data_IF_094857316237
#
_entry.id   IF_094857316237
#
_cell.length_a   1.000
_cell.length_b   1.000
_cell.length_c   1.000
_cell.angle_alpha   90.00
_cell.angle_beta   90.00
_cell.angle_gamma   90.00
#
_symmetry.space_group_name_H-M   'P 1'
#
loop_
_entity.id
_entity.type
_entity.pdbx_description
1 polymer ?
#
# COMPACT_ATOMS: atom_id res chain seq x y z
N UNK A 1 -11.07 0.86 -4.45
CA UNK A 1 -10.52 0.06 -4.00
C UNK A 1 -9.13 0.85 -3.34
N UNK A 2 -8.68 0.21 -2.69
CA UNK A 2 -7.02 0.86 -2.60
C UNK A 2 -6.34 0.15 -3.00
N UNK A 3 -5.36 1.09 -3.54
CA UNK A 3 -4.72 0.38 -4.95
C UNK A 3 -3.60 0.14 -4.33
N UNK A 4 -3.39 -1.29 -4.21
CA UNK A 4 -2.32 -2.49 -3.64
C UNK A 4 -1.39 -2.33 -4.73
N UNK A 5 -0.26 -0.90 -4.30
CA UNK A 5 1.24 -1.16 -5.16
C UNK A 5 2.24 -1.64 -4.75
N UNK A 6 2.60 -2.77 -4.84
CA UNK A 6 3.60 -3.38 -5.25
C UNK A 6 4.62 -2.68 -6.11
N UNK A 7 4.98 -1.91 -6.63
CA UNK A 7 5.19 -0.79 -7.34
C UNK A 7 7.27 -1.75 -7.94
N UNK A 8 7.70 -1.09 -8.76
CA UNK A 8 8.91 -1.75 -8.89
C UNK A 8 10.27 -1.48 -8.55
N UNK A 9 9.80 -0.08 -7.90
CA UNK A 9 11.06 0.71 -7.01
C UNK A 9 11.00 -0.46 -5.79
N UNK A 10 9.75 -0.75 -4.99
CA UNK A 10 9.47 -1.81 -4.01
C UNK A 10 9.91 -3.27 -4.00
N UNK A 11 9.58 -3.39 -5.26
CA UNK A 11 10.27 -4.90 -5.87
C UNK A 11 11.56 -5.32 -5.62
N UNK A 12 12.36 -3.96 -6.26
CA UNK A 12 13.87 -3.74 -6.57
C UNK A 12 14.43 -3.83 -5.06
N UNK A 13 13.92 -3.02 -4.39
CA UNK A 13 14.37 -2.53 -2.90
C UNK A 13 14.29 -4.38 -1.92
N UNK A 14 12.76 -4.77 -1.99
CA UNK A 14 13.32 -6.37 -1.65
C UNK A 14 14.37 -6.99 -1.96
N UNK A 15 14.57 -7.46 -3.20
CA UNK A 15 15.46 -8.18 -4.13
C UNK A 15 16.60 -7.77 -3.27
N UNK A 16 17.12 -6.57 -3.18
CA UNK A 16 18.22 -5.50 -3.17
C UNK A 16 19.14 -6.22 -1.61
N UNK A 17 17.95 -5.96 -0.59
CA UNK A 17 17.95 -6.40 0.77
C UNK A 17 18.17 -7.72 1.17
N UNK A 18 17.36 -8.57 0.12
CA UNK A 18 17.25 -10.05 0.55
C UNK A 18 18.71 -10.87 0.40
N UNK A 19 19.09 -10.23 -1.08
CA UNK A 19 20.55 -11.23 -1.73
C UNK A 19 21.77 -10.36 -1.30
N UNK A 20 21.33 -9.24 -0.47
CA UNK A 20 22.86 -9.07 1.22
C UNK A 20 22.74 -10.46 1.63
N UNK A 21 21.35 -11.21 2.03
CA UNK A 21 22.06 -12.12 3.24
C UNK A 21 21.82 -13.37 2.68
N UNK A 22 20.72 -13.55 1.94
CA UNK A 22 21.16 -15.16 0.96
C UNK A 22 21.82 -15.19 -0.17
N UNK A 23 22.35 -16.17 -0.54
CA UNK A 23 23.22 -16.18 -1.76
C UNK A 23 22.44 -16.78 -2.80
N UNK A 24 21.29 -16.69 -3.39
CA UNK A 24 20.50 -16.94 -4.66
C UNK A 24 20.07 -15.90 -4.82
N UNK A 25 19.50 -16.08 -5.95
CA UNK A 25 19.15 -15.15 -7.06
C UNK A 25 17.57 -15.11 -6.66
N UNK A 26 17.01 -14.02 -6.77
CA UNK A 26 15.76 -13.84 -6.21
C UNK A 26 14.66 -13.38 -6.87
N UNK A 27 13.42 -12.84 -7.28
CA UNK A 27 12.47 -12.43 -8.31
C UNK A 27 11.35 -12.16 -7.62
N UNK A 28 10.78 -10.69 -8.00
CA UNK A 28 9.50 -10.38 -7.35
C UNK A 28 8.73 -10.01 -8.61
N UNK A 29 7.50 -10.65 -8.20
CA UNK A 29 6.53 -10.63 -9.53
C UNK A 29 5.47 -10.18 -9.24
N UNK A 30 4.61 -9.28 -10.32
CA UNK A 30 3.44 -8.58 -10.02
C UNK A 30 2.42 -10.04 -10.22
N UNK A 31 0.93 -8.72 -9.51
CA UNK A 31 -0.38 -9.66 -9.93
C UNK A 31 -0.98 -10.47 -11.15
N UNK A 32 0.16 -10.71 -11.97
CA UNK A 32 0.19 -10.76 -13.56
C UNK A 32 0.92 -11.56 -13.94
N UNK A 33 2.19 -12.01 -12.97
CA UNK A 33 2.99 -13.18 -13.00
C UNK A 33 4.59 -12.31 -13.73
N UNK A 34 4.05 -11.20 -14.21
CA UNK A 34 5.51 -10.27 -14.31
C UNK A 34 6.37 -9.97 -13.55
N UNK A 35 7.92 -10.06 -13.76
CA UNK A 35 8.78 -9.69 -13.16
C UNK A 35 9.23 -8.31 -13.01
N UNK A 36 8.81 -7.65 -11.85
CA UNK A 36 9.13 -6.39 -11.86
C UNK A 36 10.27 -6.44 -10.64
N UNK A 37 10.85 -6.78 -10.17
CA UNK A 37 12.69 -6.67 -9.53
C UNK A 37 12.70 -8.43 -9.69
N UNK A 38 14.49 -8.05 -10.00
CA UNK A 38 14.94 -9.37 -10.38
C UNK A 38 16.73 -8.94 -9.51
N UNK A 39 17.23 -10.07 -8.99
CA UNK A 39 18.58 -10.19 -9.18
C UNK A 39 19.53 -10.36 -10.52
N UNK A 40 18.50 -10.89 -11.41
CA UNK A 40 18.93 -10.84 -12.69
C UNK A 40 18.36 -9.82 -13.75
N UNK A 41 19.07 -8.76 -14.06
CA UNK A 41 18.11 -7.65 -14.43
C UNK A 41 17.66 -7.68 -15.61
N UNK A 42 18.29 -8.77 -16.75
CA UNK A 42 17.84 -9.16 -18.25
C UNK A 42 15.94 -9.37 -17.87
N UNK A 43 15.85 -10.37 -16.56
CA UNK A 43 14.77 -10.98 -16.38
C UNK A 43 13.53 -10.23 -16.27
N UNK A 44 13.71 -8.51 -16.26
CA UNK A 44 12.78 -7.74 -15.84
C UNK A 44 11.95 -7.65 -16.98
N UNK A 45 10.40 -7.30 -16.70
CA UNK A 45 9.70 -7.65 -17.65
C UNK A 45 9.14 -9.07 -18.02
N UNK A 46 9.90 -9.86 -17.95
CA UNK A 46 9.29 -11.15 -18.70
C UNK A 46 8.33 -12.00 -17.89
N UNK A 47 7.50 -12.93 -18.60
CA UNK A 47 6.04 -13.49 -17.91
C UNK A 47 7.03 -14.45 -17.29
N UNK A 48 6.57 -14.62 -15.56
CA UNK A 48 7.15 -16.11 -15.00
C UNK A 48 6.20 -17.19 -15.01
N UNK A 49 6.04 -18.22 -15.18
CA UNK A 49 5.21 -19.24 -15.53
C UNK A 49 4.92 -19.84 -14.19
N UNK A 50 5.92 -20.13 -13.23
CA UNK A 50 5.81 -20.59 -11.71
C UNK A 50 5.18 -19.46 -11.07
N UNK A 51 5.32 -18.32 -11.76
CA UNK A 51 4.41 -17.16 -10.50
C UNK A 51 2.76 -17.36 -10.86
N UNK A 52 2.65 -17.82 -11.99
CA UNK A 52 1.31 -17.93 -12.60
C UNK A 52 0.54 -19.19 -11.53
N UNK A 53 1.35 -20.19 -11.69
CA UNK A 53 1.18 -21.63 -10.36
C UNK A 53 0.73 -21.04 -9.37
N UNK A 54 2.04 -20.02 -9.06
CA UNK A 54 1.18 -19.49 -7.15
C UNK A 54 0.11 -18.74 -7.11
N UNK A 55 -0.35 -18.10 -8.20
CA UNK A 55 -1.27 -17.11 -8.37
C UNK A 55 -2.46 -17.52 -8.64
N UNK A 56 -2.53 -19.07 -9.10
CA UNK A 56 -4.05 -19.33 -9.36
C UNK A 56 -3.98 -20.79 -8.33
N UNK A 57 -3.08 -21.15 -7.47
CA UNK A 57 -3.07 -22.07 -6.42
C UNK A 57 -2.95 -21.39 -5.23
N UNK A 58 -2.70 -20.50 -4.93
CA UNK A 58 -2.49 -19.51 -3.78
C UNK A 58 -1.81 -20.08 -2.42
N UNK A 59 -0.91 -21.29 -2.61
CA UNK A 59 0.24 -21.56 -2.00
C UNK A 59 1.11 -21.40 -2.63
N UNK A 60 2.39 -22.00 -1.88
CA UNK A 60 3.81 -22.00 -1.99
C UNK A 60 3.98 -23.32 -3.06
N UNK A 61 4.99 -23.07 -4.37
CA UNK A 61 4.90 -23.85 -5.42
C UNK A 61 6.53 -24.40 -5.66
N UNK A 62 6.57 -25.56 -5.40
CA UNK A 62 8.14 -25.84 -5.72
C UNK A 62 8.53 -26.37 -7.01
N UNK A 63 9.54 -25.82 -7.70
CA UNK A 63 9.65 -26.58 -8.94
C UNK A 63 11.27 -26.81 -9.06
N UNK A 64 11.21 -28.14 -9.54
CA UNK A 64 11.95 -28.66 -9.71
C UNK A 64 12.65 -28.76 -11.22
N UNK A 65 14.31 -29.61 -11.66
CA UNK A 65 14.57 -29.26 -12.56
C UNK A 65 13.70 -30.04 -13.91
N UNK A 66 13.06 -31.17 -13.46
CA UNK A 66 11.90 -31.84 -14.43
C UNK A 66 10.99 -30.44 -15.19
N UNK A 67 10.10 -30.35 -13.66
CA UNK A 67 9.18 -29.53 -13.95
C UNK A 67 9.93 -27.98 -14.77
N UNK A 68 10.82 -27.53 -13.85
CA UNK A 68 11.42 -26.32 -15.01
C UNK A 68 11.94 -26.19 -16.27
N UNK A 69 12.09 -27.47 -17.04
CA UNK A 69 12.34 -27.42 -18.23
C UNK A 69 11.08 -27.83 -19.22
N UNK A 70 9.92 -27.92 -18.99
CA UNK A 70 8.40 -27.53 -19.59
C UNK A 70 8.06 -25.99 -19.38
N UNK A 71 9.00 -25.25 -18.12
CA UNK A 71 7.84 -24.13 -17.95
C UNK A 71 8.70 -22.53 -18.95
N UNK A 72 8.17 -21.72 -19.01
CA UNK A 72 9.00 -20.90 -20.54
C UNK A 72 9.50 -19.84 -19.35
N UNK A 73 10.96 -19.30 -19.41
CA UNK A 73 11.53 -18.51 -18.08
C UNK A 73 11.50 -18.75 -16.81
N UNK A 74 11.59 -20.40 -16.39
CA UNK A 74 11.71 -20.56 -14.66
C UNK A 74 12.58 -21.35 -14.66
N UNK A 75 13.55 -21.36 -13.74
CA UNK A 75 14.45 -22.05 -13.03
C UNK A 75 14.34 -22.80 -12.19
N UNK A 76 14.78 -23.71 -11.71
CA UNK A 76 14.59 -24.54 -10.70
C UNK A 76 15.10 -23.49 -9.16
N UNK A 77 13.90 -23.84 -8.56
CA UNK A 77 13.56 -23.18 -7.46
C UNK A 77 12.25 -23.21 -6.48
N UNK A 78 12.07 -22.06 -5.62
CA UNK A 78 10.33 -22.20 -4.86
C UNK A 78 9.82 -21.00 -5.09
N UNK A 79 8.55 -20.82 -5.52
CA UNK A 79 8.07 -19.34 -5.40
C UNK A 79 6.88 -19.45 -4.37
N UNK A 80 6.83 -18.31 -3.82
CA UNK A 80 5.76 -17.92 -2.51
C UNK A 80 5.02 -17.08 -3.09
N UNK A 81 3.61 -16.73 -2.61
CA UNK A 81 2.57 -15.77 -2.57
C UNK A 81 2.92 -14.54 -1.75
N UNK A 82 2.99 -13.60 -2.10
CA UNK A 82 3.28 -12.49 -1.02
C UNK A 82 1.64 -11.92 -1.05
N UNK A 83 1.02 -11.72 -0.21
CA UNK A 83 -0.08 -11.39 0.71
C UNK A 83 0.06 -10.14 1.44
N UNK A 84 -0.86 -9.44 1.21
CA UNK A 84 -1.12 -7.79 2.38
C UNK A 84 -2.40 -8.09 2.17
N UNK A 85 -2.99 -8.06 3.58
CA UNK A 85 -4.53 -8.36 4.22
C UNK A 85 -5.09 -9.64 3.68
N UNK A 86 -4.58 -10.71 3.28
CA UNK A 86 -4.85 -12.20 3.17
C UNK A 86 -4.50 -12.24 1.99
N UNK A 87 -4.94 -11.01 0.67
CA UNK A 87 -4.78 -10.91 -0.62
C UNK A 87 -3.24 -11.20 -1.20
N UNK A 88 -3.67 -11.78 -2.33
CA UNK A 88 -2.33 -12.06 -3.08
C UNK A 88 -1.89 -10.97 -4.03
N UNK A 89 -0.91 -10.64 -3.55
CA UNK A 89 -0.51 -9.16 -4.37
C UNK A 89 0.50 -9.41 -5.63
N UNK A 90 1.26 -10.45 -5.13
CA UNK A 90 2.20 -10.63 -6.16
C UNK A 90 2.98 -12.29 -5.68
N UNK A 91 4.16 -12.35 -6.10
CA UNK A 91 4.71 -13.51 -5.84
C UNK A 91 6.47 -13.28 -5.92
N UNK A 92 6.61 -13.82 -4.74
CA UNK A 92 8.14 -14.06 -4.67
C UNK A 92 8.97 -15.01 -5.03
N UNK A 93 9.97 -15.16 -6.00
CA UNK A 93 10.76 -16.48 -6.39
C UNK A 93 12.38 -16.29 -6.07
N UNK A 94 12.87 -17.83 -5.75
CA UNK A 94 14.03 -17.83 -5.31
C UNK A 94 14.70 -19.31 -5.78
N UNK A 95 15.76 -18.82 -6.45
CA UNK A 95 16.25 -19.90 -7.55
C UNK A 95 17.30 -21.15 -6.66
N UNK A 96 16.98 -22.33 -7.24
CA UNK A 96 17.94 -23.28 -6.45
C UNK A 96 17.36 -24.70 -5.93
N UNK A 97 18.07 -24.86 -5.09
CA UNK A 97 17.11 -26.06 -4.80
C UNK A 97 16.05 -26.43 -3.76
N UNK A 98 14.95 -26.98 -3.87
CA UNK A 98 13.79 -26.20 -3.54
C UNK A 98 13.79 -26.69 -1.68
N UNK A 99 14.20 -27.94 -1.54
CA UNK A 99 14.74 -28.38 -0.12
C UNK A 99 15.29 -27.56 1.00
N UNK A 100 16.76 -27.00 0.48
CA UNK A 100 17.47 -25.80 0.83
C UNK A 100 16.79 -24.71 1.39
N UNK A 101 15.99 -24.34 -0.04
CA UNK A 101 15.02 -23.22 0.13
C UNK A 101 14.24 -22.75 1.17
N UNK A 102 13.63 -23.79 1.42
CA UNK A 102 11.68 -23.93 2.32
C UNK A 102 11.78 -22.47 3.44
N UNK A 103 13.04 -22.54 3.89
CA UNK A 103 13.17 -22.16 5.06
C UNK A 103 13.48 -20.69 5.01
N UNK A 104 14.08 -20.50 3.95
CA UNK A 104 14.78 -19.07 3.74
C UNK A 104 13.58 -18.61 2.91
N UNK A 105 13.15 -19.11 1.92
CA UNK A 105 12.05 -18.81 1.39
C UNK A 105 10.76 -17.88 1.80
N UNK A 106 10.74 -18.15 3.36
CA UNK A 106 9.54 -18.32 4.17
C UNK A 106 9.58 -16.88 4.99
N UNK A 107 11.31 -16.98 5.17
CA UNK A 107 11.67 -15.58 6.02
C UNK A 107 12.04 -14.64 5.25
N UNK A 108 12.01 -14.32 3.52
CA UNK A 108 12.24 -13.63 2.88
C UNK A 108 10.51 -13.19 2.42
N UNK A 109 9.62 -14.40 2.50
CA UNK A 109 8.23 -13.56 1.94
C UNK A 109 7.82 -13.47 3.38
N UNK A 110 7.80 -13.38 4.34
CA UNK A 110 7.78 -12.61 5.80
C UNK A 110 7.95 -11.25 5.67
N UNK A 111 9.15 -11.10 5.30
CA UNK A 111 9.76 -9.84 5.20
C UNK A 111 9.79 -8.69 4.50
N UNK A 112 9.42 -9.39 3.09
CA UNK A 112 8.48 -8.70 1.86
C UNK A 112 7.46 -8.31 2.19
N UNK A 113 6.52 -9.02 2.69
CA UNK A 113 5.43 -8.61 3.48
C UNK A 113 5.19 -7.70 4.25
N UNK A 114 6.69 -7.87 5.23
CA UNK A 114 6.40 -6.33 6.29
C UNK A 114 6.93 -4.90 5.27
N UNK A 115 7.81 -5.62 4.64
CA UNK A 115 8.04 -4.17 3.91
C UNK A 115 6.93 -3.40 3.24
N UNK A 116 6.30 -4.14 2.37
CA UNK A 116 4.77 -3.81 1.75
C UNK A 116 3.82 -3.26 2.90
N UNK A 117 3.57 -3.39 3.66
CA UNK A 117 2.66 -3.35 5.06
C UNK A 117 3.19 -1.90 5.55
N UNK A 118 4.55 -1.65 5.69
CA UNK A 118 5.20 -0.51 6.27
C UNK A 118 5.61 0.61 4.96
N UNK A 119 4.91 -0.25 3.82
CA UNK A 119 4.97 1.17 2.60
C UNK A 119 3.81 1.44 2.68
N UNK A 120 2.84 0.75 2.78
CA UNK A 120 1.18 1.14 3.34
C UNK A 120 0.80 2.16 4.19
N UNK A 121 1.79 1.94 5.37
CA UNK A 121 1.21 2.40 6.37
C UNK A 121 1.91 3.78 5.94
N UNK A 122 2.91 3.83 5.75
CA UNK A 122 3.84 5.48 5.31
C UNK A 122 3.32 5.67 4.49
N UNK A 123 2.20 5.61 3.30
CA UNK A 123 1.39 6.29 2.18
C UNK A 123 0.27 6.64 3.07
N UNK A 124 -0.63 6.04 3.88
CA UNK A 124 -1.52 6.51 4.75
C UNK A 124 -1.05 7.73 5.38
N UNK A 125 -0.45 7.22 6.37
CA UNK A 125 -0.01 8.77 7.36
C UNK A 125 0.35 9.90 6.36
N UNK A 126 1.28 9.79 5.33
CA UNK A 126 1.44 10.77 4.62
C UNK A 126 0.01 11.53 3.48
N UNK A 127 -0.58 10.76 3.40
CA UNK A 127 -1.71 11.20 2.31
C UNK A 127 -3.16 11.97 3.98
N UNK A 128 -2.79 11.37 4.99
CA UNK A 128 -3.99 12.01 6.02
C UNK A 128 -2.81 13.57 6.50
N UNK A 129 -1.84 13.20 6.95
CA UNK A 129 -1.09 15.25 6.80
C UNK A 129 -1.32 15.77 5.63
N UNK A 130 -1.23 15.42 4.20
CA UNK A 130 -1.77 16.09 3.27
C UNK A 130 -3.21 16.94 3.16
N UNK A 131 -4.42 15.72 3.27
CA UNK A 131 -5.92 16.20 3.46
C UNK A 131 -6.35 17.36 4.64
N UNK A 132 -5.13 16.95 5.80
CA UNK A 132 -5.20 18.15 6.80
C UNK A 132 -4.91 19.17 6.68
N UNK A 133 -3.32 19.29 5.65
CA UNK A 133 -2.35 20.62 5.06
C UNK A 133 -4.08 21.18 4.58
N UNK A 134 -4.52 20.49 3.04
CA UNK A 134 -5.66 20.99 2.24
C UNK A 134 -6.62 21.53 3.14
N UNK A 135 -7.31 21.03 3.95
CA UNK A 135 -8.50 21.22 4.83
C UNK A 135 -8.14 22.85 5.56
N UNK A 136 -7.26 22.80 6.15
CA UNK A 136 -6.54 24.40 6.40
C UNK A 136 -6.13 25.37 5.41
N UNK A 137 -5.72 24.85 4.39
CA UNK A 137 -5.66 26.17 3.60
C UNK A 137 -6.80 26.36 3.03
N UNK A 138 -7.84 25.46 2.81
CA UNK A 138 -8.67 25.85 2.47
C UNK A 138 -9.91 27.10 3.36
N UNK A 139 -9.91 26.40 4.64
CA UNK A 139 -10.50 27.00 5.51
C UNK A 139 -10.12 28.87 5.43
N UNK A 140 -8.91 28.96 5.71
CA UNK A 140 -8.16 30.22 5.98
C UNK A 140 -8.80 30.88 4.37
N UNK A 141 -8.27 30.76 3.34
CA UNK A 141 -9.08 31.08 2.18
C UNK A 141 -10.42 31.06 1.82
N UNK A 142 -11.21 30.39 2.94
CA UNK A 142 -12.46 30.73 2.88
C UNK A 142 -12.84 31.97 3.85
N UNK A 143 -12.19 32.59 4.90
CA UNK A 143 -11.86 33.46 5.78
C UNK A 143 -11.39 34.74 4.65
N UNK A 144 -10.51 34.42 4.11
CA UNK A 144 -10.17 35.30 3.17
C UNK A 144 -11.15 36.46 1.92
N UNK A 145 -11.99 35.35 1.55
CA UNK A 145 -12.71 35.68 0.47
C UNK A 145 -13.88 36.40 0.93
N UNK A 146 -14.24 36.70 2.35
CA UNK A 146 -15.09 36.95 2.81
C UNK A 146 -14.94 38.76 2.81
N UNK A 147 -14.84 39.10 2.14
CA UNK A 147 -15.16 41.07 2.16
C UNK A 147 -16.03 41.04 1.26
N UNK A 148 -17.04 40.41 0.33
CA UNK A 148 -17.73 40.75 -0.55
C UNK A 148 -19.62 40.50 -0.03
N UNK A 149 -19.48 39.62 0.69
CA UNK A 149 -21.26 39.28 1.33
C UNK A 149 -21.46 40.71 2.90
N UNK A 150 -20.31 41.46 3.58
CA UNK A 150 -21.26 42.45 4.45
C UNK A 150 -21.16 43.60 3.80
N UNK A 151 -21.11 44.01 2.67
CA UNK A 151 -21.43 45.49 2.12
C UNK A 151 -22.74 45.30 1.23
N UNK A 152 -23.57 44.32 1.40
CA UNK A 152 -24.78 44.08 0.56
C UNK A 152 -25.95 44.10 1.59
N UNK A 153 -25.60 44.84 2.52
CA UNK A 153 -27.06 45.58 3.12
C UNK A 153 -27.34 47.42 2.25
N UNK A 154 -28.48 46.30 1.27
CA UNK A 154 -29.53 47.34 0.65
C UNK A 154 -29.94 46.88 -0.56
N UNK A 155 -30.59 45.86 -0.44
CA UNK A 155 -31.43 45.42 -1.77
C UNK A 155 -31.43 44.08 -1.70
N UNK A 156 -32.69 43.27 -1.88
CA UNK A 156 -33.05 41.54 -1.95
C UNK A 156 -32.96 40.85 -0.66
N UNK A 157 -34.21 40.80 -0.30
CA UNK A 157 -34.66 39.56 0.41
C UNK A 157 -34.50 38.20 -0.13
N UNK A 158 -35.05 37.46 0.62
CA UNK A 158 -35.41 36.29 0.32
C UNK A 158 -34.83 34.80 -0.23
N UNK A 159 -33.97 34.77 0.60
CA UNK A 159 -33.32 32.81 1.26
C UNK A 159 -33.73 33.40 2.62
N UNK A 160 -34.56 33.26 3.04
CA UNK A 160 -34.46 32.49 4.80
C UNK A 160 -33.94 31.53 5.43
N UNK A 161 -32.44 31.04 5.27
CA UNK A 161 -32.21 29.79 5.94
C UNK A 161 -32.15 30.23 7.32
N UNK A 162 -33.49 29.51 7.81
CA UNK A 162 -33.92 29.15 9.67
C UNK A 162 -33.06 29.31 10.23
N UNK A 163 -33.17 29.56 11.54
CA UNK A 163 -32.05 29.89 12.53
C UNK A 163 -31.80 28.67 12.70
N UNK A 164 -32.32 27.40 12.48
CA UNK A 164 -32.06 26.39 13.26
C UNK A 164 -31.03 25.54 12.37
N UNK A 165 -30.90 25.39 11.20
CA UNK A 165 -30.46 25.26 10.27
C UNK A 165 -28.38 25.61 10.11
N UNK A 166 -28.55 27.04 10.56
CA UNK A 166 -26.98 27.50 10.97
C UNK A 166 -26.73 27.14 12.18
N UNK A 167 -27.62 26.48 12.73
CA UNK A 167 -26.94 25.14 14.17
C UNK A 167 -26.19 24.54 13.98
N UNK A 168 -27.28 23.88 13.01
CA UNK A 168 -26.71 21.82 12.64
C UNK A 168 -25.49 22.06 11.85
N UNK A 169 -25.14 23.35 11.19
CA UNK A 169 -23.79 23.90 10.44
C UNK A 169 -22.77 24.20 11.60
N UNK A 170 -23.34 24.41 12.66
CA UNK A 170 -22.01 24.59 13.59
C UNK A 170 -22.01 23.40 14.26
N UNK A 171 -23.34 22.88 14.48
CA UNK A 171 -22.87 21.31 15.58
C UNK A 171 -22.04 20.24 14.96
N UNK A 172 -22.26 20.15 13.53
CA UNK A 172 -21.71 19.21 12.88
C UNK A 172 -20.15 19.80 12.35
N UNK A 173 -19.30 20.73 12.49
CA UNK A 173 -18.20 21.21 12.01
C UNK A 173 -17.86 21.09 13.58
N UNK A 174 -18.26 21.68 14.96
CA UNK A 174 -17.52 21.42 15.84
C UNK A 174 -17.87 20.13 16.76
N UNK A 175 -18.55 19.19 16.64
CA UNK A 175 -18.70 18.17 16.91
C UNK A 175 -17.58 16.97 16.82
N UNK A 176 -17.18 17.17 15.38
CA UNK A 176 -15.91 16.44 14.59
C UNK A 176 -14.72 17.11 15.21
N UNK A 177 -14.52 18.31 15.71
CA UNK A 177 -13.46 18.77 16.35
C UNK A 177 -13.20 18.48 17.38
N UNK A 178 -14.29 18.50 17.83
CA UNK A 178 -14.03 17.81 19.69
C UNK A 178 -14.16 16.59 20.15
N UNK A 179 -14.63 15.31 18.95
CA UNK A 179 -14.28 14.01 19.65
C UNK A 179 -12.97 13.81 19.24
N UNK A 180 -12.13 14.45 17.87
CA UNK A 180 -10.69 14.39 18.01
C UNK A 180 -9.67 14.97 18.93
N UNK A 181 -10.58 15.56 19.66
CA UNK A 181 -9.42 16.35 21.12
C UNK A 181 -9.59 15.71 22.23
N UNK A 182 -10.94 15.21 22.38
CA UNK A 182 -11.51 14.16 23.83
C UNK A 182 -10.92 13.32 23.90
N UNK A 183 -10.54 12.53 22.56
CA UNK A 183 -9.84 10.86 22.53
C UNK A 183 -8.63 10.84 22.59
N UNK A 184 -8.20 12.07 22.11
CA UNK A 184 -6.18 12.05 22.34
C UNK A 184 -6.14 12.79 23.57
N UNK A 185 -7.52 13.00 24.67
CA UNK A 185 -6.66 13.77 26.05
C UNK A 185 -6.38 12.83 27.01
N UNK A 186 -7.67 11.42 26.64
CA UNK A 186 -7.89 10.29 27.72
C UNK A 186 -6.73 9.47 27.32
N UNK A 187 -6.56 9.25 26.32
CA UNK A 187 -5.53 7.95 26.60
C UNK A 187 -3.63 8.42 27.15
N UNK A 188 -3.33 9.42 27.51
CA UNK A 188 -2.43 9.91 28.25
C UNK A 188 -2.37 9.93 29.82
N UNK A 189 -3.62 9.41 29.94
CA UNK A 189 -3.85 9.48 31.60
C UNK A 189 -3.58 8.22 32.60
N UNK A 190 -3.58 6.76 31.17
CA UNK A 190 -3.58 5.26 31.70
C UNK A 190 -2.19 4.55 31.85
N UNK A 191 -1.28 5.64 31.07
CA UNK A 191 0.13 4.96 31.66
C UNK A 191 0.88 5.57 32.97
#
# INVERSE_FOLDING_TARGET
MAGWHLDTKMAQDIVARTMRIIDTNINVMDARGRIIGSGDRERIGELHEGALLVLSQGRVVDIDDAVARHLHGVRQGINLPLRLEGEIVGVIGLTGEPENLRKYGELVCMTAEMMLEQSRLMHLLAQDSRLREELVMNLIQAEENTPALLNGRNGWGSISINREWWLLLRSTAVSLAWTAQWRSYNNCKTR
#
